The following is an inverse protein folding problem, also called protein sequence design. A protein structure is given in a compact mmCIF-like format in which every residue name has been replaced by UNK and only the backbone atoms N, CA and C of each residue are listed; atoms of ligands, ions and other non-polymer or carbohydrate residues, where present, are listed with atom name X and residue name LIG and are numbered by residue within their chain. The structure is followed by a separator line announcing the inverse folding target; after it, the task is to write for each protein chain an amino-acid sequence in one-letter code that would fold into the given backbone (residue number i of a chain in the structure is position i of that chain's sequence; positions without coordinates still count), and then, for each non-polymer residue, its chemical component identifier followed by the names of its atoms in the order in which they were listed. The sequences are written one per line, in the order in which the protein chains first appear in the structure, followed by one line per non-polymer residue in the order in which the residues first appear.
data_IF_228223359614
#
_entry.id   IF_228223359614
#
_cell.length_a   1.000
_cell.length_b   1.000
_cell.length_c   1.000
_cell.angle_alpha   90.00
_cell.angle_beta   90.00
_cell.angle_gamma   90.00
#
_symmetry.space_group_name_H-M   'P 1'
#
loop_
_entity.id
_entity.type
_entity.pdbx_description
1 polymer ?
#
# COMPACT_ATOMS: atom_id res chain seq x y z
N UNK A 1 -24.97 20.25 15.57
CA UNK A 1 -24.10 20.20 14.28
C UNK A 1 -24.05 18.81 13.31
N UNK A 2 -24.96 18.75 12.14
CA UNK A 2 -24.93 17.57 11.67
C UNK A 2 -22.92 16.44 11.35
N UNK A 3 -23.21 15.06 11.87
CA UNK A 3 -22.07 14.28 11.22
C UNK A 3 -22.58 14.14 10.04
N UNK A 4 -22.24 14.19 8.95
CA UNK A 4 -22.31 14.14 7.51
C UNK A 4 -22.27 12.14 7.43
N UNK A 5 -22.92 11.28 7.76
CA UNK A 5 -22.75 10.35 7.41
C UNK A 5 -22.20 9.85 5.83
N UNK A 6 -21.17 9.79 5.89
CA UNK A 6 -21.09 9.17 4.13
C UNK A 6 -20.58 7.62 4.30
N UNK A 7 -21.21 6.84 3.73
CA UNK A 7 -21.37 5.95 3.94
C UNK A 7 -19.86 5.29 2.74
N UNK A 8 -18.73 5.88 3.14
CA UNK A 8 -17.20 5.43 2.28
C UNK A 8 -17.47 3.85 2.55
N UNK A 9 -17.20 3.43 0.74
CA UNK A 9 -17.02 1.57 0.62
C UNK A 9 -15.88 2.24 -0.04
N UNK A 10 -14.84 1.38 0.53
CA UNK A 10 -13.42 0.87 -0.40
C UNK A 10 -13.77 0.40 -1.43
N UNK A 11 -12.96 0.91 -2.65
CA UNK A 11 -13.32 -0.02 -3.74
C UNK A 11 -12.42 -1.32 -4.24
N UNK A 12 -12.25 -2.40 -3.29
CA UNK A 12 -11.51 -3.39 -3.10
C UNK A 12 -10.58 -3.63 -4.50
N UNK A 13 -11.81 -3.91 -5.58
CA UNK A 13 -10.97 -4.21 -6.72
C UNK A 13 -9.67 -3.39 -7.31
N UNK A 14 -9.98 -1.97 -6.73
CA UNK A 14 -8.56 -1.00 -7.07
C UNK A 14 -7.40 -1.25 -6.06
N UNK A 15 -7.94 -1.84 -5.07
CA UNK A 15 -6.92 -1.90 -3.68
C UNK A 15 -6.15 -3.26 -4.14
N UNK A 16 -7.18 -3.88 -4.82
CA UNK A 16 -6.04 -4.92 -5.15
C UNK A 16 -4.88 -4.62 -6.08
N UNK A 17 -5.47 -3.73 -6.94
CA UNK A 17 -4.46 -3.37 -8.35
C UNK A 17 -3.07 -2.45 -8.17
N UNK A 18 -3.67 -2.01 -6.51
CA UNK A 18 -2.33 -0.96 -6.07
C UNK A 18 -1.70 -2.00 -5.59
N UNK A 19 -2.17 -2.98 -4.49
CA UNK A 19 -1.60 -4.02 -3.51
C UNK A 19 -0.55 -4.78 -4.44
N UNK A 20 -1.24 -5.39 -5.77
CA UNK A 20 -0.26 -6.25 -6.87
C UNK A 20 0.91 -5.37 -7.27
N UNK A 21 0.51 -4.26 -7.72
CA UNK A 21 1.46 -3.01 -7.76
C UNK A 21 2.94 -3.39 -6.95
N UNK A 22 2.21 -2.72 -5.42
CA UNK A 22 3.39 -2.31 -4.65
C UNK A 22 4.38 -4.16 -4.69
N UNK A 23 3.75 -4.79 -4.31
CA UNK A 23 4.64 -6.11 -4.66
C UNK A 23 5.14 -6.40 -5.90
N UNK A 24 4.96 -6.15 -6.75
CA UNK A 24 5.52 -6.05 -8.03
C UNK A 24 7.02 -5.60 -8.13
N UNK A 25 6.78 -3.62 -7.61
CA UNK A 25 7.71 -3.16 -7.39
C UNK A 25 9.21 -3.85 -5.93
N UNK A 26 8.27 -4.07 -5.15
CA UNK A 26 9.21 -4.64 -4.07
C UNK A 26 10.18 -6.14 -4.84
N UNK A 27 9.33 -7.08 -5.29
CA UNK A 27 10.05 -8.32 -6.36
C UNK A 27 10.60 -7.57 -6.93
N UNK A 28 10.80 -7.14 -8.10
CA UNK A 28 12.09 -5.93 -8.64
C UNK A 28 13.06 -5.34 -7.82
N UNK A 29 12.73 -5.10 -6.78
CA UNK A 29 13.99 -4.56 -6.13
C UNK A 29 14.43 -5.82 -4.92
N UNK A 30 13.91 -6.84 -5.46
CA UNK A 30 15.02 -8.14 -4.64
C UNK A 30 14.34 -7.92 -2.86
N UNK A 31 13.61 -7.54 -2.47
CA UNK A 31 13.20 -7.34 -1.14
C UNK A 31 12.20 -8.55 -0.78
N UNK A 32 12.59 -8.75 0.83
CA UNK A 32 10.99 -9.47 0.79
C UNK A 32 10.47 -8.88 1.92
N UNK A 33 9.06 -9.64 2.33
CA UNK A 33 8.26 -8.71 3.02
C UNK A 33 9.08 -8.43 3.97
N UNK A 34 9.58 -8.92 4.78
CA UNK A 34 10.24 -8.85 6.20
C UNK A 34 11.24 -7.29 6.35
N UNK A 35 11.88 -7.21 4.94
CA UNK A 35 12.82 -6.05 4.75
C UNK A 35 12.31 -4.70 3.86
N UNK A 36 11.36 -5.24 3.44
CA UNK A 36 10.16 -3.92 2.95
C UNK A 36 9.36 -3.51 4.17
N UNK A 37 8.91 -4.57 4.99
CA UNK A 37 7.87 -3.88 6.29
C UNK A 37 9.08 -3.01 7.40
N UNK A 38 10.01 -3.58 7.37
CA UNK A 38 11.28 -2.89 8.34
C UNK A 38 11.37 -1.48 7.58
N UNK A 39 11.40 -1.38 6.38
CA UNK A 39 11.86 -0.17 5.76
C UNK A 39 11.07 0.66 5.74
N UNK A 40 9.44 0.57 6.01
CA UNK A 40 8.23 0.98 5.60
C UNK A 40 8.11 1.70 7.22
N UNK A 41 8.42 0.93 8.31
CA UNK A 41 8.23 0.98 9.14
C UNK A 41 6.74 0.35 9.96
N UNK A 42 6.00 -0.80 9.11
CA UNK A 42 5.18 -1.34 9.66
C UNK A 42 5.29 -2.81 9.84
N UNK A 43 4.57 -3.58 10.08
CA UNK A 43 4.75 -5.27 10.72
C UNK A 43 4.33 -6.08 9.02
N UNK A 44 5.14 -7.32 9.11
CA UNK A 44 5.30 -7.82 7.85
C UNK A 44 3.82 -8.26 7.26
N UNK A 45 3.43 -8.54 8.77
CA UNK A 45 1.57 -9.13 8.80
C UNK A 45 0.80 -8.36 7.89
N UNK A 46 0.92 -6.59 8.22
CA UNK A 46 -0.08 -5.59 7.70
C UNK A 46 0.38 -5.09 6.06
N UNK A 47 2.13 -5.14 5.80
CA UNK A 47 3.13 -5.13 4.45
C UNK A 47 2.06 -6.41 3.23
N UNK A 48 1.71 -7.91 3.97
CA UNK A 48 1.15 -8.81 3.55
C UNK A 48 -0.18 -8.79 3.16
N UNK A 49 -0.96 -8.01 4.06
CA UNK A 49 -2.41 -7.99 3.77
C UNK A 49 -2.35 -6.48 3.11
N UNK A 50 -1.55 -5.71 2.66
CA UNK A 50 -1.29 -4.61 1.86
C UNK A 50 -1.35 -4.81 0.71
N UNK A 51 -0.15 -5.92 0.53
CA UNK A 51 -0.42 -6.34 -1.61
C UNK A 51 -1.10 -7.62 -1.63
N UNK A 52 -2.29 -7.92 -0.86
CA UNK A 52 -3.18 -8.72 -1.17
C UNK A 52 -4.37 -7.95 -1.18
N UNK A 53 -4.73 -6.87 -0.60
CA UNK A 53 -5.20 -5.65 -0.83
C UNK A 53 -6.86 -7.06 0.70
N UNK A 54 -5.98 -6.99 1.27
CA UNK A 54 -7.43 -8.15 2.47
C UNK A 54 -8.35 -6.68 3.08
N UNK A 55 -7.81 -5.72 3.63
CA UNK A 55 -8.27 -4.88 3.62
C UNK A 55 -8.04 -3.15 3.18
N UNK A 56 -8.80 -2.23 3.27
CA UNK A 56 -8.16 -0.91 3.29
C UNK A 56 -7.22 -0.60 3.69
N UNK A 57 -6.21 0.37 3.24
CA UNK A 57 -5.36 1.04 3.72
C UNK A 57 -5.31 2.36 3.53
N UNK A 58 -4.65 3.12 4.43
CA UNK A 58 -4.62 4.75 4.30
C UNK A 58 -3.65 5.03 3.53
N UNK A 59 -3.88 6.16 3.03
CA UNK A 59 -2.82 6.73 2.04
C UNK A 59 -1.25 6.84 2.60
N UNK A 60 -1.50 7.34 3.69
CA UNK A 60 0.13 7.60 5.03
C UNK A 60 0.81 6.06 4.47
N UNK A 61 -0.10 4.71 4.33
CA UNK A 61 0.56 3.73 4.59
C UNK A 61 1.31 3.55 3.37
N UNK A 62 0.65 4.00 2.03
CA UNK A 62 0.91 3.78 1.19
C UNK A 62 1.93 4.59 0.58
N UNK A 63 2.33 5.58 1.29
CA UNK A 63 3.65 7.26 1.05
C UNK A 63 4.56 5.46 1.60
N UNK A 64 4.73 5.62 3.08
CA UNK A 64 5.64 4.52 3.34
C UNK A 64 5.90 4.05 2.91
N UNK A 65 5.50 2.77 2.56
CA UNK A 65 5.66 1.95 1.45
C UNK A 65 6.72 2.13 0.16
N UNK A 66 5.76 3.31 -0.39
CA UNK A 66 6.23 4.06 -1.45
C UNK A 66 7.82 4.75 -1.86
N UNK A 67 7.91 5.21 -0.46
CA UNK A 67 9.42 5.78 0.01
C UNK A 67 10.09 4.37 0.14
N UNK A 68 9.59 3.80 0.87
CA UNK A 68 10.71 2.19 1.31
C UNK A 68 11.72 1.68 0.10
N UNK A 69 10.31 1.75 -0.99
CA UNK A 69 10.67 1.38 -2.97
C UNK A 69 11.50 2.73 -3.09
N UNK A 70 11.95 3.70 -2.31
CA UNK A 70 12.46 4.23 -3.30
C UNK A 70 11.97 5.62 -4.32
N UNK A 71 10.53 5.37 -4.54
CA UNK A 71 9.72 6.14 -5.26
C UNK A 71 9.16 6.71 -4.24
N UNK A 72 8.11 7.99 -5.30
CA UNK A 72 7.46 8.76 -4.93
C UNK A 72 6.05 8.26 -5.59
N UNK A 73 5.29 9.17 -4.38
CA UNK A 73 3.16 8.42 -4.95
C UNK A 73 3.32 8.74 -6.24
N UNK A 74 3.81 9.86 -6.86
CA UNK A 74 3.45 10.46 -8.54
C UNK A 74 4.18 9.20 -9.46
N UNK A 75 5.55 8.71 -9.19
CA UNK A 75 6.07 7.90 -9.78
C UNK A 75 5.40 6.71 -9.90
N UNK A 76 4.98 6.23 -8.38
CA UNK A 76 3.95 4.97 -8.10
C UNK A 76 2.53 5.34 -9.04
N UNK A 77 1.86 6.40 -9.48
CA UNK A 77 0.66 6.59 -10.34
C UNK A 77 0.93 7.18 -11.69
N UNK A 78 2.50 7.31 -12.05
CA UNK A 78 2.44 7.49 -13.75
C UNK A 78 2.26 6.37 -14.08
N UNK A 79 2.06 6.57 -15.67
CA UNK A 79 1.45 5.44 -16.65
C UNK A 79 2.80 4.22 -16.92
#
# INVERSE_FOLDING_TARGET
MAKANVRYKPNMAFLRKIGTKLRQLREQKNLTLEELADLAGISYKYLQEVETAKYSFTVSVLHSITRALGISLAEFFKK
#
